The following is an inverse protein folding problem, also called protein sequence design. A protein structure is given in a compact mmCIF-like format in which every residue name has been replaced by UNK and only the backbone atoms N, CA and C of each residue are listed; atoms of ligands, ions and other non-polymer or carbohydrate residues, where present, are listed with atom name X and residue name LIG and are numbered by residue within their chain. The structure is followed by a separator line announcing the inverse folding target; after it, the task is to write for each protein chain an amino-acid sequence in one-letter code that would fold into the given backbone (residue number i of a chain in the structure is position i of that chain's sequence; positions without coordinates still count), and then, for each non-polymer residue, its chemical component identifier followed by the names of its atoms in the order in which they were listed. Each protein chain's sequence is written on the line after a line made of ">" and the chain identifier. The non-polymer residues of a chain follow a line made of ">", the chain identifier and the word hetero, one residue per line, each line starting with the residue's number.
data_IF_043806972083
#
_entry.id   IF_043806972083
#
_cell.length_a   1.000
_cell.length_b   1.000
_cell.length_c   1.000
_cell.angle_alpha   90.00
_cell.angle_beta   90.00
_cell.angle_gamma   90.00
#
_symmetry.space_group_name_H-M   'P 1'
#
loop_
_entity.id
_entity.type
_entity.pdbx_description
1 polymer ?
#
# COMPACT_ATOMS: atom_id res chain seq x y z
N UNK A 1 8.96 -11.45 -12.06
CA UNK A 1 7.92 -11.66 -10.86
C UNK A 1 8.19 -10.58 -10.17
N UNK A 2 7.12 -9.50 -9.85
CA UNK A 2 7.96 -8.68 -8.95
C UNK A 2 8.21 -8.89 -7.87
N UNK A 3 9.81 -8.16 -7.45
CA UNK A 3 10.27 -8.50 -5.96
C UNK A 3 9.67 -7.66 -5.23
N UNK A 4 10.09 -7.38 -4.09
CA UNK A 4 9.73 -6.37 -2.85
C UNK A 4 10.55 -5.33 -3.39
N UNK A 5 12.18 -6.26 -3.31
CA UNK A 5 12.71 -5.21 -3.56
C UNK A 5 13.16 -5.53 -5.32
N UNK A 6 14.24 -4.29 -5.43
CA UNK A 6 14.67 -4.69 -6.78
C UNK A 6 16.09 -5.49 -6.58
N UNK A 7 17.41 -5.56 -7.85
CA UNK A 7 18.79 -5.64 -7.89
C UNK A 7 19.52 -4.89 -6.78
N UNK A 8 18.99 -3.85 -6.85
CA UNK A 8 20.16 -2.68 -6.49
C UNK A 8 19.42 -2.45 -5.18
N UNK A 9 18.69 -3.26 -4.23
CA UNK A 9 17.71 -3.34 -2.64
C UNK A 9 17.12 -2.32 -2.52
N UNK A 10 16.13 -1.98 -3.77
CA UNK A 10 15.63 -0.37 -3.59
C UNK A 10 13.92 -0.95 -3.64
N UNK A 11 13.37 -0.48 -2.65
CA UNK A 11 11.76 -0.82 -2.69
C UNK A 11 10.88 -0.47 -4.12
N UNK A 12 10.85 -1.23 -4.98
CA UNK A 12 9.99 -0.91 -6.01
C UNK A 12 8.17 -0.69 -5.52
N UNK A 13 7.84 -0.28 -5.01
CA UNK A 13 6.41 -0.36 -4.57
C UNK A 13 5.66 0.66 -5.53
N UNK A 14 6.09 1.60 -6.03
CA UNK A 14 5.83 2.67 -6.91
C UNK A 14 5.33 2.07 -8.28
N UNK A 15 6.33 1.36 -8.78
CA UNK A 15 6.33 0.59 -10.03
C UNK A 15 5.39 -1.07 -9.90
N UNK A 16 5.34 -1.13 -8.77
CA UNK A 16 4.07 -2.24 -8.24
C UNK A 16 2.89 -1.57 -8.54
N UNK A 17 2.59 -0.39 -7.97
CA UNK A 17 1.39 -0.27 -7.90
C UNK A 17 0.98 0.34 -8.99
N UNK A 18 1.61 1.29 -9.63
CA UNK A 18 1.36 2.15 -10.97
C UNK A 18 0.93 0.76 -12.20
N UNK A 19 1.69 -0.27 -12.04
CA UNK A 19 1.05 -1.46 -12.89
C UNK A 19 0.19 -2.30 -12.23
N UNK A 20 -0.24 -2.23 -10.88
CA UNK A 20 -1.13 -2.57 -10.24
C UNK A 20 -2.97 -2.16 -11.12
N UNK A 21 -3.80 -3.36 -11.90
CA UNK A 21 -4.74 -3.35 -12.26
C UNK A 21 -5.88 -2.39 -11.38
N UNK A 22 -6.10 -2.14 -10.46
CA UNK A 22 -7.04 -1.82 -9.87
C UNK A 22 -6.47 -0.43 -9.80
N UNK A 23 -5.60 0.21 -9.11
CA UNK A 23 -4.93 1.29 -9.67
C UNK A 23 -4.97 2.13 -11.01
N UNK A 24 -4.80 1.51 -12.27
CA UNK A 24 -4.81 1.69 -13.65
C UNK A 24 -6.41 1.77 -14.04
N UNK A 25 -7.31 1.39 -13.21
CA UNK A 25 -8.64 1.34 -13.55
C UNK A 25 -9.49 2.71 -12.49
N UNK A 26 -9.03 2.89 -11.35
CA UNK A 26 -8.96 4.18 -10.70
C UNK A 26 -8.79 5.46 -10.96
N UNK A 27 -7.59 5.15 -12.14
CA UNK A 27 -6.53 6.31 -12.31
C UNK A 27 -7.19 6.74 -13.78
N UNK A 28 -8.15 5.93 -14.50
CA UNK A 28 -7.94 5.70 -15.85
C UNK A 28 -9.02 6.89 -16.69
N UNK A 29 -9.47 7.63 -15.89
CA UNK A 29 -10.12 8.93 -15.89
C UNK A 29 -9.52 10.16 -15.18
N UNK A 30 -8.88 9.77 -14.46
CA UNK A 30 -8.43 10.95 -13.71
C UNK A 30 -8.76 11.85 -12.56
N UNK A 31 -9.96 11.05 -11.83
CA UNK A 31 -10.47 11.35 -11.49
C UNK A 31 -11.20 10.11 -9.94
N UNK A 32 -10.95 9.98 -8.94
CA UNK A 32 -11.01 9.20 -8.03
C UNK A 32 -12.43 9.78 -7.58
N UNK A 33 -13.21 8.67 -7.56
CA UNK A 33 -14.87 8.22 -7.03
C UNK A 33 -14.87 7.92 -5.41
N UNK A 34 -15.65 8.27 -4.87
CA UNK A 34 -16.21 7.76 -3.59
C UNK A 34 -16.51 6.11 -4.03
N UNK A 35 -17.15 5.83 -4.82
CA UNK A 35 -17.81 3.99 -4.70
C UNK A 35 -16.16 3.58 -5.28
N UNK A 36 -15.48 4.04 -6.27
CA UNK A 36 -14.05 3.57 -6.59
C UNK A 36 -12.92 3.39 -5.02
N UNK A 37 -12.85 4.23 -4.42
CA UNK A 37 -12.82 4.32 -3.16
C UNK A 37 -13.26 3.13 -2.23
N UNK A 38 -14.51 3.06 -1.80
CA UNK A 38 -14.85 1.59 -1.16
C UNK A 38 -14.76 0.72 -1.96
N UNK A 39 -14.84 0.50 -3.32
CA UNK A 39 -14.52 -1.03 -3.57
C UNK A 39 -12.85 -0.95 -3.51
N UNK A 40 -12.14 -0.47 -3.48
CA UNK A 40 -10.58 -0.63 -3.24
C UNK A 40 -10.29 -0.77 -1.87
N UNK A 41 -11.07 -0.28 -1.08
CA UNK A 41 -10.68 -0.51 0.16
C UNK A 41 -11.71 -2.18 0.41
N UNK A 42 -12.58 -2.06 0.37
CA UNK A 42 -13.01 -3.80 0.15
C UNK A 42 -12.06 -4.72 -0.28
N UNK A 43 -11.69 -4.88 -1.69
CA UNK A 43 -10.49 -5.03 -1.94
C UNK A 43 -9.20 -5.65 -1.18
N UNK A 44 -9.28 -4.38 -0.53
CA UNK A 44 -7.53 -4.28 0.59
C UNK A 44 -8.29 -5.41 1.58
N UNK A 45 -9.25 -4.85 2.07
CA UNK A 45 -9.80 -5.88 2.97
C UNK A 45 -9.51 -7.57 2.94
N UNK A 46 -10.62 -7.64 1.56
CA UNK A 46 -10.44 -9.26 1.09
C UNK A 46 -8.75 -9.87 1.02
N UNK A 47 -7.57 -8.87 0.35
CA UNK A 47 -6.74 -9.27 0.48
C UNK A 47 -5.62 -9.68 1.69
N UNK A 48 -5.92 -8.52 2.82
CA UNK A 48 -5.61 -8.80 3.72
C UNK A 48 -6.07 -10.32 4.88
N UNK A 49 -7.45 -9.79 4.50
CA UNK A 49 -8.12 -11.80 5.13
C UNK A 49 -7.49 -13.03 3.84
N UNK A 50 -7.41 -12.90 3.08
CA UNK A 50 -6.87 -14.29 2.69
C UNK A 50 -5.26 -14.31 2.87
N UNK A 51 -4.75 -13.19 2.86
CA UNK A 51 -3.11 -13.30 3.70
C UNK A 51 -3.27 -14.00 4.99
N UNK A 52 -3.95 -13.29 5.70
CA UNK A 52 -4.04 -14.33 7.58
C UNK A 52 -4.43 -15.77 7.08
N UNK A 53 -5.32 -15.73 6.15
CA UNK A 53 -5.51 -17.35 5.94
C UNK A 53 -4.08 -17.87 5.38
N UNK A 54 -3.50 -17.76 4.41
CA UNK A 54 -2.26 -18.22 4.01
C UNK A 54 -0.76 -18.21 4.76
N UNK A 55 -1.13 -17.39 5.98
CA UNK A 55 0.14 -17.43 6.49
C UNK A 55 -0.13 -18.02 7.77
N UNK A 56 1.36 -18.37 8.20
CA UNK A 56 1.14 -18.87 9.82
C UNK A 56 1.64 -18.11 10.79
N UNK A 57 1.41 -17.86 11.81
CA UNK A 57 1.35 -17.27 12.85
C UNK A 57 2.75 -16.26 12.75
N UNK A 58 3.78 -16.59 12.61
CA UNK A 58 5.20 -16.32 12.52
C UNK A 58 5.37 -15.44 11.00
N UNK A 59 4.84 -15.48 10.03
CA UNK A 59 4.61 -14.81 8.61
C UNK A 59 3.72 -13.81 9.24
N UNK A 60 2.46 -14.03 9.38
CA UNK A 60 1.41 -12.62 9.92
C UNK A 60 2.06 -11.81 10.81
N UNK A 61 2.88 -11.96 11.64
CA UNK A 61 3.27 -11.31 12.58
C UNK A 61 4.67 -10.25 11.48
N UNK A 62 5.45 -10.74 10.81
CA UNK A 62 6.52 -10.08 10.04
C UNK A 62 5.73 -9.15 8.84
N UNK A 63 4.61 -9.76 8.08
CA UNK A 63 3.80 -8.65 7.82
C UNK A 63 3.14 -7.49 8.40
N UNK A 64 2.33 -8.03 9.53
CA UNK A 64 2.05 -6.65 10.11
C UNK A 64 3.28 -5.36 10.50
N UNK A 65 4.19 -6.03 10.97
CA UNK A 65 5.42 -5.31 11.45
C UNK A 65 5.84 -4.81 10.36
N UNK A 66 6.01 -5.27 8.91
CA UNK A 66 6.31 -4.62 7.73
C UNK A 66 5.38 -3.21 7.30
N UNK A 67 3.88 -3.68 7.66
CA UNK A 67 2.96 -2.73 7.18
C UNK A 67 2.93 -1.60 7.97
N UNK A 68 2.99 -1.98 9.51
CA UNK A 68 3.13 -0.89 10.63
C UNK A 68 4.28 0.06 9.96
N UNK A 69 5.23 -0.25 9.89
CA UNK A 69 6.69 0.27 9.27
C UNK A 69 5.90 1.23 8.40
N UNK A 70 5.49 0.52 7.53
CA UNK A 70 5.50 1.67 6.06
C UNK A 70 4.25 2.61 6.41
N UNK A 71 3.02 2.39 7.38
CA UNK A 71 1.96 3.01 8.02
C UNK A 71 2.42 4.32 8.84
N UNK A 72 3.78 4.51 9.44
CA UNK A 72 4.25 4.62 10.24
C UNK A 72 5.04 5.47 9.52
N UNK A 73 5.92 5.32 8.76
CA UNK A 73 6.67 6.44 7.77
C UNK A 73 5.92 6.80 6.81
N UNK A 74 4.45 7.12 5.97
CA UNK A 74 3.39 7.47 5.52
C UNK A 74 3.24 8.70 6.65
N UNK A 75 2.54 8.47 7.23
CA UNK A 75 1.88 9.21 8.79
C UNK A 75 3.04 10.17 9.13
N UNK A 76 4.41 9.71 9.30
CA UNK A 76 5.42 10.65 9.90
C UNK A 76 6.08 11.58 8.46
N UNK A 77 6.01 11.19 7.13
CA UNK A 77 6.40 12.23 5.90
C UNK A 77 5.58 12.95 5.86
N UNK A 78 3.68 12.67 6.01
CA UNK A 78 2.67 13.71 5.84
C UNK A 78 2.83 14.53 6.96
N UNK A 79 2.71 14.37 8.04
CA UNK A 79 3.27 15.56 9.29
C UNK A 79 4.20 16.00 8.91
N UNK A 80 5.41 15.55 8.90
CA UNK A 80 6.60 16.61 8.09
C UNK A 80 6.04 17.74 6.87
N UNK A 81 5.61 17.24 6.29
CA UNK A 81 4.86 17.97 5.12
C UNK A 81 4.26 18.81 5.48
N UNK A 82 3.28 18.93 6.62
CA UNK A 82 2.05 19.89 6.93
C UNK A 82 2.73 21.09 8.15
N UNK A 83 4.24 20.54 8.73
CA UNK A 83 4.98 21.94 9.33
C UNK A 83 5.19 22.68 8.56
N UNK A 84 5.70 22.27 7.40
CA UNK A 84 5.89 23.71 6.52
C UNK A 84 4.85 24.38 5.82
N UNK A 85 3.72 23.86 5.99
CA UNK A 85 2.55 25.36 6.07
C UNK A 85 2.10 25.18 7.22
N UNK A 86 2.46 25.60 8.40
CA UNK A 86 2.91 26.31 9.82
C UNK A 86 3.19 26.77 10.04
N UNK A 87 4.68 27.19 9.28
CA UNK A 87 5.87 28.29 9.19
C UNK A 87 5.33 29.28 8.44
#
# INVERSE_FOLDING_TARGET
>A
MNTLFDKDGILNISDIVVNHPSYKTIMEDGIVTDDELKQQADAAVASLRRLQELCNEEQQSAIVDAISEMAVLFAAYHNYGLQDLCK
#
